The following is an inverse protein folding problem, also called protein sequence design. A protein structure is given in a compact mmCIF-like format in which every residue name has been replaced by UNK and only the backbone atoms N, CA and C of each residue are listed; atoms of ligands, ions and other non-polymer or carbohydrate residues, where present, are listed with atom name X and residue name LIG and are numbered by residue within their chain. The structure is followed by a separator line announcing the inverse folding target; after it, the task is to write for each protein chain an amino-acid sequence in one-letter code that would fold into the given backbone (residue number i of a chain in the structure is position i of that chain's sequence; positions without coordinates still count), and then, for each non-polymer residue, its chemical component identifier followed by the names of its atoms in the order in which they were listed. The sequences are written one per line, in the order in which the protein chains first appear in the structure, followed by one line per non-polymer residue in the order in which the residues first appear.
data_IF_229222382889
#
_entry.id   IF_229222382889
#
_cell.length_a   1.000
_cell.length_b   1.000
_cell.length_c   1.000
_cell.angle_alpha   90.00
_cell.angle_beta   90.00
_cell.angle_gamma   90.00
#
_symmetry.space_group_name_H-M   'P 1'
#
loop_
_entity.id
_entity.type
_entity.pdbx_description
1 polymer ?
#
# COMPACT_ATOMS: atom_id res chain seq x y z
N UNK A 1 -8.39 -15.27 -15.56
CA UNK A 1 -8.59 -13.80 -14.85
C UNK A 1 -7.16 -12.85 -14.89
N UNK A 2 -6.15 -13.62 -13.50
CA UNK A 2 -4.85 -12.74 -13.33
C UNK A 2 -3.85 -12.76 -14.56
N UNK A 3 -3.81 -13.55 -15.42
CA UNK A 3 -2.87 -13.50 -16.43
C UNK A 3 -3.53 -13.60 -18.21
N UNK A 4 -5.16 -13.41 -17.64
CA UNK A 4 -5.78 -13.35 -18.96
C UNK A 4 -5.90 -11.53 -19.32
N UNK A 5 -5.46 -11.60 -20.78
CA UNK A 5 -5.80 -10.06 -21.63
C UNK A 5 -7.14 -10.66 -22.23
N UNK A 6 -8.35 -9.73 -21.21
CA UNK A 6 -9.64 -9.59 -21.77
C UNK A 6 -10.01 -8.17 -22.42
N UNK A 7 -9.91 -8.37 -23.48
CA UNK A 7 -10.56 -7.06 -24.55
C UNK A 7 -11.10 -6.02 -23.80
N UNK A 8 -10.91 -4.97 -23.34
CA UNK A 8 -11.68 -3.45 -22.93
C UNK A 8 -11.61 -3.90 -21.49
N UNK A 9 -11.19 -4.79 -21.23
CA UNK A 9 -11.43 -4.92 -19.29
C UNK A 9 -9.91 -4.24 -18.57
N UNK A 10 -10.33 -4.23 -17.45
CA UNK A 10 -9.30 -3.86 -16.94
C UNK A 10 -8.05 -5.17 -16.44
N UNK A 11 -6.94 -4.55 -16.29
CA UNK A 11 -5.86 -5.33 -16.16
C UNK A 11 -5.98 -5.85 -13.88
N UNK A 12 -6.33 -7.34 -13.66
CA UNK A 12 -6.33 -7.90 -12.29
C UNK A 12 -5.13 -8.15 -12.33
N UNK A 13 -4.05 -7.33 -11.25
CA UNK A 13 -3.61 -7.89 -10.57
C UNK A 13 -3.26 -8.48 -9.05
N UNK A 14 -2.96 -9.49 -8.59
CA UNK A 14 -3.36 -9.35 -6.72
C UNK A 14 -1.53 -9.54 -6.53
N UNK A 15 -1.56 -8.74 -5.15
CA UNK A 15 -0.12 -9.02 -4.26
C UNK A 15 -0.12 -9.98 -2.93
N UNK A 16 -1.49 -10.67 -3.29
CA UNK A 16 -1.76 -11.61 -2.01
C UNK A 16 -2.42 -10.67 -1.18
N UNK A 17 -1.89 -11.33 0.34
CA UNK A 17 -2.58 -10.58 1.87
C UNK A 17 -1.77 -9.46 2.15
N UNK A 18 -0.09 -9.43 2.12
CA UNK A 18 0.72 -8.73 2.87
C UNK A 18 1.29 -8.83 3.69
N UNK A 19 1.97 -8.49 4.55
CA UNK A 19 2.89 -8.52 5.98
C UNK A 19 2.45 -7.77 6.66
N UNK A 20 1.98 -7.25 8.06
CA UNK A 20 2.08 -6.60 9.23
C UNK A 20 2.03 -7.00 10.43
N UNK A 21 2.08 -5.89 11.54
CA UNK A 21 2.46 -6.60 12.70
C UNK A 21 1.11 -6.88 12.82
N UNK A 22 0.45 -8.27 13.93
CA UNK A 22 -0.69 -8.66 14.59
C UNK A 22 -1.64 -7.80 14.88
N UNK A 23 -3.06 -7.28 14.07
CA UNK A 23 -4.35 -6.76 14.81
C UNK A 23 -3.89 -5.51 13.75
N UNK A 24 -2.94 -5.38 12.96
CA UNK A 24 -2.91 -4.16 11.98
C UNK A 24 -2.91 -4.14 10.82
N UNK A 25 -2.48 -3.42 9.74
CA UNK A 25 -3.09 -3.82 8.08
C UNK A 25 -3.73 -2.97 7.61
N UNK A 26 -4.39 -3.08 6.28
CA UNK A 26 -5.38 -2.20 5.64
C UNK A 26 -6.41 -1.01 6.76
N UNK A 27 -5.97 0.21 7.25
CA UNK A 27 -6.91 0.86 8.05
C UNK A 27 -7.45 0.42 9.28
N UNK A 28 -6.79 -0.92 9.85
CA UNK A 28 -6.73 -1.24 11.18
C UNK A 28 -8.37 -1.59 11.46
N UNK A 29 -9.06 -2.22 10.54
CA UNK A 29 -10.53 -2.67 10.44
C UNK A 29 -10.18 -3.58 11.04
N UNK A 30 -11.26 -4.14 12.34
CA UNK A 30 -11.07 -5.61 12.62
C UNK A 30 -11.39 -6.62 11.78
N UNK A 31 -12.47 -6.47 10.64
CA UNK A 31 -12.67 -7.31 9.17
C UNK A 31 -11.30 -7.36 8.51
N UNK A 32 -10.16 -6.84 8.57
CA UNK A 32 -9.31 -7.23 7.58
C UNK A 32 -8.05 -6.90 8.58
N UNK A 33 -7.93 -7.13 9.44
CA UNK A 33 -6.80 -6.88 10.56
C UNK A 33 -5.96 -8.56 10.62
N UNK A 34 -7.01 -9.25 10.40
CA UNK A 34 -6.44 -11.06 10.32
C UNK A 34 -6.07 -11.68 9.17
N UNK A 35 -6.47 -10.43 7.99
CA UNK A 35 -5.96 -10.59 6.24
C UNK A 35 -4.18 -10.81 6.33
N UNK A 36 -3.47 -9.98 6.96
CA UNK A 36 -2.01 -9.74 6.39
C UNK A 36 -1.31 -11.16 6.99
N UNK A 37 -0.42 -11.46 6.55
CA UNK A 37 0.36 -12.58 7.51
C UNK A 37 0.92 -11.07 9.00
N UNK A 38 0.81 -11.74 10.02
CA UNK A 38 0.87 -11.35 11.37
C UNK A 38 2.31 -11.55 11.85
N UNK A 39 3.41 -10.75 11.63
CA UNK A 39 4.78 -11.24 12.16
C UNK A 39 5.09 -10.17 13.48
N UNK A 40 5.93 -11.00 13.97
CA UNK A 40 6.48 -10.24 15.60
C UNK A 40 8.23 -10.58 15.76
N UNK A 41 8.99 -11.23 14.82
CA UNK A 41 9.82 -11.76 14.74
C UNK A 41 10.50 -11.76 13.53
N UNK A 42 12.16 -11.44 13.18
CA UNK A 42 12.64 -11.56 12.27
C UNK A 42 12.01 -12.54 10.74
N UNK A 43 12.51 -14.04 11.72
CA UNK A 43 12.37 -14.77 11.01
C UNK A 43 10.88 -15.19 10.44
N UNK A 44 10.13 -15.39 11.08
CA UNK A 44 8.72 -15.05 11.26
C UNK A 44 8.28 -13.91 9.82
N UNK A 45 9.11 -12.99 9.66
CA UNK A 45 9.43 -11.88 8.72
C UNK A 45 9.88 -12.53 7.04
N UNK A 46 10.82 -13.10 7.24
CA UNK A 46 11.18 -13.91 6.49
C UNK A 46 10.94 -14.87 5.57
N UNK A 47 9.88 -15.77 6.77
CA UNK A 47 9.39 -16.94 6.00
C UNK A 47 8.14 -16.09 5.95
N UNK A 48 6.92 -15.22 6.13
CA UNK A 48 6.09 -14.46 5.47
C UNK A 48 6.34 -14.38 4.21
N UNK A 49 7.74 -13.85 3.67
CA UNK A 49 7.85 -13.44 2.44
C UNK A 49 8.10 -14.46 1.44
N UNK A 50 8.76 -15.68 2.31
CA UNK A 50 9.21 -17.03 1.13
C UNK A 50 7.35 -17.47 0.97
N UNK A 51 6.25 -17.54 2.15
CA UNK A 51 5.28 -18.20 1.95
C UNK A 51 4.82 -17.43 0.51
N UNK A 52 4.40 -16.07 0.96
CA UNK A 52 3.67 -15.14 -0.06
C UNK A 52 4.49 -15.05 -1.58
N UNK A 53 5.58 -15.08 -2.05
CA UNK A 53 7.10 -15.00 -3.31
C UNK A 53 5.96 -16.75 -3.84
N UNK A 54 4.98 -17.64 -3.27
CA UNK A 54 4.88 -19.09 -4.25
C UNK A 54 3.78 -18.21 -4.70
N UNK A 55 2.81 -17.02 -4.55
CA UNK A 55 2.23 -17.18 -5.44
C UNK A 55 2.65 -15.65 -6.89
N UNK A 56 3.80 -15.87 -6.78
CA UNK A 56 4.61 -14.60 -7.33
C UNK A 56 3.63 -13.20 -7.83
N UNK A 57 3.51 -12.74 -6.37
CA UNK A 57 3.04 -11.57 -6.86
C UNK A 57 3.90 -10.28 -7.31
N UNK A 58 3.43 -9.55 -7.87
CA UNK A 58 4.35 -8.40 -8.59
C UNK A 58 4.99 -7.87 -7.34
N UNK A 59 4.76 -7.26 -6.58
CA UNK A 59 5.69 -7.03 -5.67
C UNK A 59 4.93 -7.52 -3.99
N UNK A 60 5.74 -7.33 -2.60
CA UNK A 60 5.39 -7.43 -1.08
C UNK A 60 4.45 -6.13 -1.02
N UNK A 61 3.61 -5.70 -0.48
CA UNK A 61 2.60 -5.46 0.82
C UNK A 61 3.09 -5.35 2.07
N UNK A 62 3.96 -4.10 2.58
CA UNK A 62 3.64 -3.95 4.14
C UNK A 62 3.01 -2.75 4.53
N UNK A 63 2.79 -2.84 5.76
CA UNK A 63 2.10 -1.77 6.90
C UNK A 63 3.38 -1.14 7.98
N UNK A 64 3.83 -0.24 8.05
CA UNK A 64 4.32 0.35 8.44
C UNK A 64 3.55 1.76 9.44
N UNK A 65 2.22 1.52 10.24
CA UNK A 65 1.93 2.74 10.45
C UNK A 65 1.40 2.27 11.87
N UNK A 66 1.53 2.98 13.11
CA UNK A 66 1.34 2.34 13.96
C UNK A 66 -0.80 3.33 14.67
N UNK A 67 -1.25 4.03 13.05
CA UNK A 67 -2.38 4.24 13.59
C UNK A 67 -2.84 5.75 14.22
N UNK A 68 -1.09 6.79 14.72
CA UNK A 68 -1.57 7.75 15.71
C UNK A 68 -1.71 7.12 17.03
N UNK A 69 -0.69 5.70 17.02
CA UNK A 69 -0.52 5.15 18.42
C UNK A 69 -1.44 4.46 18.95
N UNK A 70 -3.01 4.08 18.39
CA UNK A 70 -3.92 3.31 18.22
C UNK A 70 -3.12 1.84 18.05
N UNK A 71 -2.76 1.18 17.16
CA UNK A 71 -1.63 -0.03 16.83
C UNK A 71 -0.43 -0.38 17.17
N UNK A 72 0.09 -1.21 16.84
CA UNK A 72 1.52 -1.32 17.01
C UNK A 72 1.70 -1.50 15.14
N UNK A 73 3.38 -1.62 14.76
CA UNK A 73 3.35 -1.09 13.73
C UNK A 73 4.81 -2.42 13.18
N UNK A 74 5.23 -2.76 12.46
CA UNK A 74 6.21 -3.41 11.72
C UNK A 74 7.48 -2.41 12.30
N UNK A 75 8.46 -2.71 13.24
CA UNK A 75 9.51 -2.11 13.46
C UNK A 75 10.71 -2.21 12.73
N UNK A 76 11.80 -1.14 12.80
CA UNK A 76 13.00 -1.17 11.50
C UNK A 76 13.48 -2.58 11.66
N UNK A 77 13.89 -3.57 12.49
CA UNK A 77 14.06 -4.40 12.04
C UNK A 77 13.28 -5.83 11.41
N UNK A 78 12.10 -5.53 11.83
CA UNK A 78 11.30 -6.58 10.86
C UNK A 78 10.87 -6.09 9.46
N UNK A 79 10.62 -4.72 9.26
CA UNK A 79 10.80 -4.60 7.88
C UNK A 79 11.92 -4.14 7.21
N UNK A 80 12.95 -4.29 7.67
CA UNK A 80 13.88 -4.33 6.77
C UNK A 80 14.14 -5.84 6.76
N UNK A 81 14.27 -6.53 6.90
CA UNK A 81 14.27 -8.18 7.11
C UNK A 81 13.34 -8.40 5.85
N UNK A 82 12.08 -7.86 6.20
CA UNK A 82 11.28 -8.61 4.65
C UNK A 82 12.07 -7.89 3.61
N UNK A 83 12.21 -6.30 3.25
CA UNK A 83 12.97 -5.75 2.26
C UNK A 83 14.11 -6.52 1.69
N UNK A 84 14.98 -7.26 2.85
CA UNK A 84 16.30 -7.77 2.33
C UNK A 84 15.86 -9.39 1.33
N UNK A 85 14.80 -10.10 2.46
CA UNK A 85 14.25 -11.35 1.89
C UNK A 85 13.43 -11.16 0.54
N UNK A 86 12.63 -10.16 0.27
CA UNK A 86 12.02 -9.87 -1.05
C UNK A 86 12.92 -9.35 -1.78
N UNK A 87 14.25 -8.94 -2.00
CA UNK A 87 15.05 -8.58 -2.89
C UNK A 87 16.10 -9.75 -2.78
N UNK A 88 15.91 -10.37 -2.29
CA UNK A 88 17.00 -11.91 -2.73
C UNK A 88 16.43 -12.65 -3.64
N UNK A 89 14.88 -12.78 -3.37
CA UNK A 89 13.95 -13.07 -4.38
C UNK A 89 13.44 -12.34 -5.50
N UNK A 90 14.10 -11.28 -5.59
CA UNK A 90 13.65 -10.25 -7.13
C UNK A 90 12.73 -9.53 -7.02
N UNK A 91 11.93 -9.57 -5.76
CA UNK A 91 10.37 -9.10 -5.64
C UNK A 91 10.75 -7.59 -5.12
N UNK A 92 9.94 -6.83 -6.06
CA UNK A 92 9.68 -5.52 -5.62
C UNK A 92 9.03 -5.43 -3.82
N UNK A 93 9.27 -4.32 -2.70
CA UNK A 93 8.22 -4.04 -2.20
C UNK A 93 7.81 -2.59 -1.89
N UNK A 94 6.68 -2.62 -1.64
CA UNK A 94 5.95 -1.39 -1.63
C UNK A 94 5.47 -1.42 0.08
N UNK A 95 5.61 -0.06 0.30
CA UNK A 95 4.85 0.46 2.14
C UNK A 95 3.51 0.77 2.35
N UNK A 96 3.21 1.11 3.64
CA UNK A 96 2.19 2.56 3.68
C UNK A 96 2.86 2.94 5.08
N UNK A 97 3.49 3.48 4.85
CA UNK A 97 4.25 4.39 5.82
C UNK A 97 3.25 5.97 6.22
N UNK A 98 3.76 6.39 7.53
CA UNK A 98 3.48 8.22 7.82
C UNK A 98 4.39 9.13 8.02
N UNK A 99 5.37 8.25 9.26
CA UNK A 99 6.49 9.31 9.62
C UNK A 99 7.55 9.52 8.39
N UNK A 100 8.37 10.48 8.84
CA UNK A 100 9.60 11.30 7.59
C UNK A 100 10.63 10.27 8.53
N UNK A 101 10.95 9.36 9.53
CA UNK A 101 11.35 8.44 10.11
C UNK A 101 11.44 7.03 9.87
N UNK A 102 10.50 6.45 9.68
CA UNK A 102 10.25 5.29 8.79
C UNK A 102 10.36 5.46 6.97
N UNK A 103 9.89 6.80 6.40
CA UNK A 103 10.60 7.17 4.83
C UNK A 103 11.57 7.21 4.61
N UNK A 104 12.24 7.37 5.57
CA UNK A 104 13.95 7.76 5.23
C UNK A 104 14.51 5.89 4.91
N UNK A 105 14.33 5.58 6.23
CA UNK A 105 14.82 3.93 6.15
C UNK A 105 14.01 2.98 5.53
N UNK A 106 13.11 3.42 4.61
CA UNK A 106 12.54 2.16 3.98
C UNK A 106 13.08 2.89 2.87
N UNK A 107 13.09 3.99 2.23
CA UNK A 107 13.71 4.72 1.16
C UNK A 107 14.82 4.33 1.31
N UNK A 108 16.04 4.52 2.20
CA UNK A 108 17.33 3.62 2.13
C UNK A 108 17.90 2.11 1.47
N UNK A 109 16.20 1.64 2.40
CA UNK A 109 16.23 -0.41 2.24
C UNK A 109 15.84 -0.54 0.32
N UNK A 110 15.58 0.74 -0.25
CA UNK A 110 15.23 -0.26 -1.79
C UNK A 110 13.76 -0.04 -1.73
N UNK A 111 12.69 0.51 -0.80
CA UNK A 111 11.61 0.04 -1.43
C UNK A 111 11.06 0.83 -2.24
N UNK A 112 10.31 0.72 -3.44
CA UNK A 112 10.02 1.35 -4.99
C UNK A 112 8.07 1.61 -4.95
N UNK A 113 7.65 1.30 -4.23
CA UNK A 113 6.16 1.61 -4.40
C UNK A 113 5.12 2.73 -2.95
N UNK A 114 4.33 3.24 -3.29
CA UNK A 114 4.10 3.80 -2.02
C UNK A 114 2.46 3.90 -2.87
N UNK A 115 1.13 3.61 -1.89
CA UNK A 115 -0.04 3.57 -2.48
C UNK A 115 -0.44 4.66 -1.73
N UNK A 116 0.20 5.57 -1.10
CA UNK A 116 0.17 7.05 -0.25
C UNK A 116 1.23 7.52 0.33
N UNK A 117 1.39 9.23 -0.09
CA UNK A 117 2.49 9.59 -0.48
C UNK A 117 3.22 9.17 1.67
N UNK A 118 4.85 9.04 1.24
CA UNK A 118 5.44 8.53 2.23
C UNK A 118 5.63 9.16 4.00
N UNK A 119 5.32 10.86 3.36
CA UNK A 119 5.09 11.18 5.16
C UNK A 119 4.29 12.20 4.78
N UNK A 120 3.39 12.26 6.04
CA UNK A 120 1.96 12.82 5.72
C UNK A 120 1.84 13.14 7.52
N UNK A 121 0.55 13.57 7.83
CA UNK A 121 -0.10 14.12 9.14
C UNK A 121 0.91 15.01 9.78
N UNK A 122 1.47 16.01 9.01
CA UNK A 122 2.26 17.44 9.40
C UNK A 122 4.17 17.14 9.55
N UNK A 123 4.21 16.23 8.99
CA UNK A 123 5.45 15.71 9.11
C UNK A 123 5.37 16.17 7.47
N UNK A 124 6.57 17.14 7.05
CA UNK A 124 6.79 16.79 5.70
C UNK A 124 8.27 16.47 5.20
N UNK A 125 8.62 16.00 3.99
CA UNK A 125 9.57 15.35 2.94
C UNK A 125 10.69 16.43 3.50
N UNK A 126 12.09 16.27 4.06
CA UNK A 126 13.32 17.01 4.42
C UNK A 126 14.45 16.61 3.40
N UNK A 127 15.14 17.36 3.17
CA UNK A 127 16.68 17.70 2.18
C UNK A 127 17.53 16.23 2.64
N UNK A 128 17.04 15.26 3.44
CA UNK A 128 17.64 14.33 3.38
C UNK A 128 17.32 13.32 2.75
N UNK A 129 15.59 13.24 2.93
CA UNK A 129 14.75 11.91 2.10
C UNK A 129 15.17 12.47 1.03
N UNK A 130 14.99 13.66 0.32
CA UNK A 130 15.22 13.92 -1.38
C UNK A 130 16.92 13.89 -1.40
N UNK A 131 17.90 13.57 -0.45
CA UNK A 131 19.26 13.41 -1.27
C UNK A 131 19.12 11.81 -1.55
N UNK A 132 18.39 11.01 -0.31
CA UNK A 132 18.27 9.50 -0.43
C UNK A 132 17.45 9.34 -1.75
N UNK A 133 16.81 9.66 -2.21
CA UNK A 133 16.05 9.55 -3.38
C UNK A 133 16.98 10.00 -4.88
N UNK A 134 17.65 11.29 -4.66
CA UNK A 134 18.73 11.29 -5.85
C UNK A 134 19.75 10.57 -5.91
N UNK A 135 20.11 10.31 -4.81
CA UNK A 135 21.38 9.32 -4.82
C UNK A 135 20.98 7.44 -4.84
N UNK A 136 19.82 7.00 -4.75
CA UNK A 136 19.60 5.99 -5.38
C UNK A 136 19.15 5.92 -6.97
N UNK A 137 18.47 6.98 -7.49
CA UNK A 137 18.47 7.33 -9.21
C UNK A 137 19.89 7.20 -9.65
N UNK A 138 20.92 8.17 -9.04
CA UNK A 138 22.30 8.35 -9.71
C UNK A 138 22.90 7.52 -9.75
N UNK A 139 23.07 5.83 -8.86
CA UNK A 139 23.47 4.37 -8.90
C UNK A 139 22.88 3.54 -8.72
N UNK A 140 21.67 4.19 -9.85
CA UNK A 140 20.64 2.74 -10.35
C UNK A 140 20.52 1.87 -9.63
N UNK A 141 20.26 2.31 -8.07
CA UNK A 141 20.11 1.31 -6.89
C UNK A 141 18.65 1.13 -7.04
N UNK A 142 17.84 0.24 -7.83
CA UNK A 142 16.33 0.27 -7.68
C UNK A 142 15.68 1.46 -7.69
N UNK A 143 16.02 2.34 -9.23
CA UNK A 143 15.55 3.56 -9.02
C UNK A 143 14.64 3.72 -9.48
N UNK A 144 13.29 2.93 -10.28
CA UNK A 144 11.74 2.92 -10.40
C UNK A 144 11.38 3.11 -9.29
N UNK A 145 10.58 4.44 -8.51
CA UNK A 145 10.03 4.18 -7.33
C UNK A 145 8.45 5.16 -7.84
N UNK A 146 7.33 4.34 -7.95
CA UNK A 146 6.26 4.63 -7.62
C UNK A 146 5.67 5.32 -6.56
N UNK A 147 4.64 6.07 -6.68
CA UNK A 147 3.68 6.38 -5.78
C UNK A 147 2.45 6.80 -6.57
N UNK A 148 1.34 6.85 -5.55
CA UNK A 148 0.01 7.00 -6.21
C UNK A 148 -0.23 8.23 -5.41
N UNK A 149 -0.41 9.15 -6.44
CA UNK A 149 -0.62 10.66 -5.62
C UNK A 149 -2.16 10.95 -5.21
N UNK A 150 -2.12 10.21 -4.18
CA UNK A 150 -3.66 10.08 -3.71
C UNK A 150 -4.18 9.71 -4.52
N UNK A 151 -4.75 8.49 -4.74
CA UNK A 151 -6.21 8.15 -4.68
C UNK A 151 -7.68 8.96 -4.33
N UNK A 152 -7.53 10.31 -4.05
CA UNK A 152 -8.64 11.01 -4.26
C UNK A 152 -9.90 10.01 -4.95
N UNK A 153 -10.93 10.42 -4.22
CA UNK A 153 -12.58 9.48 -5.38
C UNK A 153 -12.21 10.72 -6.12
N UNK A 154 -11.77 11.77 -6.07
CA UNK A 154 -11.81 12.63 -7.54
C UNK A 154 -11.37 11.71 -8.61
N UNK A 155 -10.76 10.37 -8.56
CA UNK A 155 -11.07 9.83 -9.79
C UNK A 155 -12.47 8.69 -10.56
N UNK A 156 -13.26 8.90 -9.60
CA UNK A 156 -14.78 8.81 -9.85
C UNK A 156 -15.89 9.37 -9.65
N UNK A 157 -16.29 10.37 -11.20
CA UNK A 157 -17.36 10.90 -11.13
C UNK A 157 -18.32 10.33 -10.62
N UNK A 158 -19.08 11.41 -10.24
CA UNK A 158 -20.80 10.80 -9.87
C UNK A 158 -21.52 9.33 -10.80
N UNK A 159 -21.38 9.61 -11.62
CA UNK A 159 -21.43 8.82 -12.56
C UNK A 159 -20.72 6.98 -13.03
N UNK A 160 -19.36 7.05 -12.51
CA UNK A 160 -18.62 6.19 -11.98
C UNK A 160 -18.88 5.10 -10.66
N UNK A 161 -20.48 5.54 -10.07
CA UNK A 161 -20.91 4.81 -8.79
C UNK A 161 -22.15 4.21 -9.09
N UNK A 162 -22.51 4.74 -10.33
CA UNK A 162 -23.90 4.06 -10.98
C UNK A 162 -23.71 2.58 -11.98
N UNK A 163 -22.19 2.52 -11.56
CA UNK A 163 -21.53 1.11 -12.50
C UNK A 163 -22.64 -0.65 -12.25
N UNK A 164 -22.93 -1.13 -13.26
CA UNK A 164 -23.57 -1.78 -13.06
C UNK A 164 -22.92 -3.13 -12.42
N UNK A 165 -21.96 -3.33 -12.42
CA UNK A 165 -20.63 -4.10 -11.45
C UNK A 165 -20.73 -3.83 -9.99
N UNK A 166 -20.87 -2.61 -10.28
CA UNK A 166 -20.59 -1.97 -8.89
C UNK A 166 -21.70 -2.35 -8.00
N UNK A 167 -23.10 -1.93 -8.56
CA UNK A 167 -24.35 -2.04 -8.02
C UNK A 167 -25.02 -3.79 -7.62
N UNK A 168 -23.96 -4.58 -8.52
CA UNK A 168 -24.02 -5.71 -8.44
C UNK A 168 -23.69 -6.68 -7.11
N UNK A 169 -22.64 -5.89 -6.68
CA UNK A 169 -21.44 -6.19 -5.38
C UNK A 169 -21.92 -5.40 -4.52
N UNK A 170 -22.12 -4.50 -4.63
CA UNK A 170 -22.25 -3.20 -3.42
C UNK A 170 -24.30 -2.64 -3.57
N UNK A 171 -25.07 -2.93 -2.22
CA UNK A 171 -26.07 -2.56 -2.76
C UNK A 171 -25.84 -0.96 -2.37
N UNK A 172 -26.90 -0.65 -3.21
CA UNK A 172 -27.32 1.37 -3.01
C UNK A 172 -27.20 1.53 -1.52
N UNK A 173 -27.96 1.01 -0.57
CA UNK A 173 -27.86 1.30 0.81
C UNK A 173 -26.37 1.43 1.00
N UNK A 174 -25.33 0.42 0.98
CA UNK A 174 -24.06 0.39 1.11
C UNK A 174 -23.47 1.49 0.99
N UNK A 175 -23.75 1.62 -0.42
CA UNK A 175 -23.01 2.92 -1.36
C UNK A 175 -23.71 4.25 -0.35
N UNK A 176 -25.14 3.97 -0.04
CA UNK A 176 -25.28 5.55 0.67
C UNK A 176 -24.87 5.96 1.79
N UNK A 177 -24.44 4.79 2.80
CA UNK A 177 -24.08 4.85 4.02
C UNK A 177 -23.01 5.24 4.34
N UNK A 178 -21.75 4.41 3.16
CA UNK A 178 -20.11 4.80 3.36
C UNK A 178 -19.97 6.13 2.67
N UNK A 179 -20.54 6.22 0.75
CA UNK A 179 -19.96 7.39 0.86
C UNK A 179 -21.24 8.34 0.07
N UNK A 180 -22.57 8.39 0.34
CA UNK A 180 -23.53 9.22 0.14
C UNK A 180 -23.17 10.69 0.59
N UNK A 181 -22.67 11.17 1.76
CA UNK A 181 -21.96 12.41 2.43
C UNK A 181 -20.98 12.83 0.86
N UNK A 182 -19.84 11.85 0.65
CA UNK A 182 -19.03 12.01 0.17
C UNK A 182 -19.60 12.33 -1.82
N UNK A 183 -19.99 11.57 -2.16
CA UNK A 183 -21.55 12.13 -3.28
C UNK A 183 -21.95 13.05 -3.47
N UNK A 184 -23.02 13.69 -2.20
CA UNK A 184 -23.65 14.67 -2.74
C UNK A 184 -22.90 15.77 -2.59
N UNK A 185 -21.61 16.05 -1.83
CA UNK A 185 -20.78 16.69 -2.42
C UNK A 185 -19.91 17.15 -3.35
N UNK A 186 -19.55 15.92 -4.49
CA UNK A 186 -19.02 16.29 -5.58
C UNK A 186 -19.70 17.24 -6.54
N UNK A 187 -19.20 18.50 -6.72
CA UNK A 187 -19.55 19.25 -7.88
C UNK A 187 -19.30 18.54 -9.26
N UNK A 188 -20.34 19.02 -10.25
CA UNK A 188 -19.83 18.31 -11.90
C UNK A 188 -18.25 18.40 -12.21
N UNK A 189 -17.70 19.90 -11.52
CA UNK A 189 -16.33 20.71 -12.18
C UNK A 189 -15.22 19.73 -11.01
N UNK A 190 -15.49 18.62 -10.09
CA UNK A 190 -14.96 18.42 -8.98
C UNK A 190 -14.20 16.95 -9.49
N UNK A 191 -14.38 16.74 -11.04
CA UNK A 191 -13.66 15.60 -11.69
C UNK A 191 -13.03 15.80 -12.62
#
# INVERSE_FOLDING_TARGET
MRNGIIPGAALFKTVGTGIAWPGSGANGHPSRTDVPYPVTTVEEAREAVRDNVRIKPEFIKIWVDDRGGRTKKLTPPLYLAIIDEAHKLNVPVAAHNVTLADAKLLMRAGVEGWLHLPVRNGEVPDEELISIIKQRIAKNDRPQMWFNPGAGSAASGREAWDDPLLRDTISPQQIQEHWGDALAKMTPDSV
#
